data_IF_775931220014
#
_entry.id   IF_775931220014
#
_cell.length_a   1.000
_cell.length_b   1.000
_cell.length_c   1.000
_cell.angle_alpha   90.00
_cell.angle_beta   90.00
_cell.angle_gamma   90.00
#
_symmetry.space_group_name_H-M   'P 1'
#
loop_
_entity.id
_entity.type
_entity.pdbx_description
1 polymer ?
#
# COMPACT_ATOMS: atom_id res chain seq x y z
N UNK A 1 8.62 9.74 -17.85
CA UNK A 1 7.06 9.90 -17.25
C UNK A 1 7.27 9.91 -15.83
N UNK A 2 6.32 11.30 -15.59
CA UNK A 2 6.12 11.59 -14.20
C UNK A 2 5.68 11.24 -12.84
N UNK A 3 5.97 11.17 -12.02
CA UNK A 3 5.65 10.71 -10.72
C UNK A 3 3.93 10.99 -10.68
N UNK A 4 3.21 11.55 -10.67
CA UNK A 4 1.99 11.79 -10.82
C UNK A 4 1.54 11.27 -12.55
N UNK A 5 1.91 11.35 -13.28
CA UNK A 5 1.45 10.25 -14.30
C UNK A 5 1.84 8.53 -14.37
N UNK A 6 2.76 8.34 -13.22
CA UNK A 6 2.94 7.05 -12.88
C UNK A 6 2.01 6.81 -11.87
N UNK A 7 1.58 7.61 -10.66
CA UNK A 7 0.41 7.18 -9.60
C UNK A 7 -1.04 7.48 -9.89
N UNK A 8 -1.17 7.93 -11.46
CA UNK A 8 -2.33 8.02 -12.24
C UNK A 8 -2.74 7.02 -12.90
N UNK A 9 -1.73 6.14 -13.67
CA UNK A 9 -1.67 4.99 -14.69
C UNK A 9 -2.12 3.58 -13.44
N UNK A 10 -1.02 3.38 -12.41
CA UNK A 10 -1.50 2.42 -11.47
C UNK A 10 -2.94 2.73 -10.55
N UNK A 11 -3.14 4.02 -10.10
CA UNK A 11 -4.39 4.56 -9.43
C UNK A 11 -5.39 4.05 -10.52
N UNK A 12 -5.52 4.47 -11.74
CA UNK A 12 -6.73 3.40 -12.53
C UNK A 12 -6.88 2.03 -12.72
N UNK A 13 -5.54 1.85 -12.42
CA UNK A 13 -5.80 0.22 -12.81
C UNK A 13 -6.42 -0.63 -11.39
N UNK A 14 -5.80 0.11 -10.52
CA UNK A 14 -6.24 -0.44 -9.26
C UNK A 14 -7.86 -0.31 -8.77
N UNK A 15 -8.03 0.80 -9.57
CA UNK A 15 -9.69 1.30 -9.08
C UNK A 15 -10.89 0.40 -10.13
N UNK A 16 -9.99 -0.23 -11.33
CA UNK A 16 -10.84 -0.90 -12.09
C UNK A 16 -11.17 -2.56 -11.76
N UNK A 17 -10.03 -2.95 -10.42
CA UNK A 17 -10.08 -4.34 -10.37
C UNK A 17 -11.99 -3.93 -9.26
N UNK A 18 -11.97 -5.33 -9.55
CA UNK A 18 -12.93 -5.72 -8.73
C UNK A 18 -12.65 -5.64 -7.07
N UNK A 19 -13.63 -5.44 -5.98
CA UNK A 19 -13.30 -4.65 -4.63
C UNK A 19 -12.10 -5.95 -3.98
N UNK A 20 -12.55 -7.16 -4.10
CA UNK A 20 -11.43 -7.89 -3.18
C UNK A 20 -10.24 -7.98 -3.73
N UNK A 21 -10.05 -8.35 -5.04
CA UNK A 21 -8.04 -7.75 -5.66
C UNK A 21 -7.87 -6.60 -5.38
N UNK A 22 -8.98 -5.56 -5.39
CA UNK A 22 -8.59 -4.31 -4.86
C UNK A 22 -7.96 -4.12 -3.34
N UNK A 23 -8.13 -4.54 -2.64
CA UNK A 23 -8.19 -5.07 -1.49
C UNK A 23 -7.14 -5.69 -0.76
N UNK A 24 -6.72 -6.26 -1.89
CA UNK A 24 -5.68 -7.05 -2.16
C UNK A 24 -3.77 -6.45 -2.39
N UNK A 25 -4.16 -5.56 -3.08
CA UNK A 25 -3.12 -4.55 -3.94
C UNK A 25 -2.78 -3.64 -2.39
N UNK A 26 -3.71 -3.11 -1.97
CA UNK A 26 -3.84 -2.25 -0.51
C UNK A 26 -3.43 -2.94 0.47
N UNK A 27 -3.65 -4.01 0.78
CA UNK A 27 -3.09 -4.93 1.79
C UNK A 27 -1.76 -5.41 1.34
N UNK A 28 -1.13 -5.49 0.63
CA UNK A 28 0.19 -6.37 -0.09
C UNK A 28 0.88 -4.77 0.79
N UNK A 29 0.64 -3.78 -0.10
CA UNK A 29 1.42 -2.46 0.08
C UNK A 29 1.31 -2.27 1.58
N UNK A 30 0.40 -2.34 1.92
CA UNK A 30 0.57 -2.26 3.78
C UNK A 30 1.35 -2.90 4.55
N UNK A 31 1.28 -4.34 3.79
CA UNK A 31 2.12 -4.99 4.48
C UNK A 31 3.50 -4.97 4.32
N UNK A 32 4.20 -4.36 3.30
CA UNK A 32 5.15 -4.23 2.52
C UNK A 32 6.16 -2.75 3.71
N UNK A 33 5.18 -1.77 3.47
CA UNK A 33 5.72 -0.73 4.06
C UNK A 33 5.77 -0.62 6.12
N UNK A 34 4.66 -1.41 6.33
CA UNK A 34 5.48 -2.18 7.67
C UNK A 34 6.56 -2.94 8.23
N UNK A 35 6.81 -3.68 7.06
CA UNK A 35 7.76 -4.78 7.51
C UNK A 35 8.93 -3.30 7.85
N UNK A 36 9.26 -2.54 7.10
CA UNK A 36 10.14 -1.73 7.27
C UNK A 36 9.94 -0.26 8.04
N UNK A 37 8.93 -0.71 9.08
CA UNK A 37 8.72 0.52 10.44
C UNK A 37 9.62 -0.04 11.54
N UNK A 38 10.10 0.84 12.17
CA UNK A 38 11.00 0.75 13.35
C UNK A 38 9.78 0.00 14.30
N UNK A 39 10.44 -0.85 15.31
CA UNK A 39 9.85 -1.05 16.31
C UNK A 39 8.98 0.54 17.63
N UNK A 40 9.84 1.41 17.59
CA UNK A 40 9.21 2.35 17.99
C UNK A 40 8.36 3.43 17.54
N UNK A 41 8.55 3.42 16.00
CA UNK A 41 7.45 3.61 15.16
C UNK A 41 6.05 3.24 15.19
N UNK A 42 6.29 1.44 15.66
CA UNK A 42 4.52 0.47 15.04
C UNK A 42 4.18 0.73 16.81
N UNK A 43 5.06 1.24 17.87
CA UNK A 43 4.69 1.23 19.20
C UNK A 43 3.29 1.86 19.14
N UNK A 44 2.37 1.10 20.05
CA UNK A 44 0.80 1.68 20.15
C UNK A 44 0.10 1.46 18.94
N UNK A 45 0.28 0.86 18.32
CA UNK A 45 -0.13 0.11 16.47
C UNK A 45 -0.56 -1.48 16.50
N UNK A 46 0.85 -2.14 17.21
CA UNK A 46 0.60 -3.48 17.13
C UNK A 46 -0.67 -4.04 16.69
N UNK A 47 -1.71 -4.29 18.07
CA UNK A 47 -2.79 -4.66 18.22
C UNK A 47 -3.49 -4.31 17.16
N UNK A 48 -3.52 -3.16 16.90
CA UNK A 48 -4.49 -2.30 15.73
C UNK A 48 -4.20 -3.08 14.61
N UNK A 49 -2.81 -3.43 14.03
CA UNK A 49 -2.22 -4.04 12.48
C UNK A 49 -2.80 -5.14 12.47
N UNK A 50 -2.51 -5.91 13.80
CA UNK A 50 -2.97 -7.51 13.79
C UNK A 50 -4.58 -7.40 13.53
N UNK A 51 -5.76 -6.58 14.14
CA UNK A 51 -7.12 -6.60 13.79
C UNK A 51 -7.73 -6.46 12.41
N UNK A 52 -6.72 -5.17 11.98
CA UNK A 52 -7.10 -4.73 10.55
C UNK A 52 -6.56 -5.39 9.49
N UNK A 53 -5.24 -6.20 9.58
CA UNK A 53 -4.74 -7.46 8.97
C UNK A 53 -5.85 -8.55 8.86
N UNK A 54 -6.31 -8.92 9.69
CA UNK A 54 -7.28 -10.11 10.28
C UNK A 54 -8.65 -10.08 9.43
N UNK A 55 -8.88 -8.70 9.87
CA UNK A 55 -10.46 -7.86 9.08
C UNK A 55 -10.04 -8.06 7.11
N UNK A 56 -9.56 -7.82 7.23
CA UNK A 56 -8.54 -7.60 5.95
C UNK A 56 -8.43 -8.88 4.65
N UNK A 57 -8.23 -10.00 5.55
CA UNK A 57 -7.87 -10.99 5.22
C UNK A 57 -9.37 -11.91 5.19
N UNK A 58 -9.95 -11.74 5.83
CA UNK A 58 -11.58 -12.17 5.67
C UNK A 58 -11.82 -11.78 4.64
N UNK A 59 -11.94 -10.12 4.45
CA UNK A 59 -12.62 -9.55 3.66
C UNK A 59 -12.29 -9.81 1.91
N UNK A 60 -10.55 -10.00 1.94
CA UNK A 60 -9.87 -10.50 0.52
C UNK A 60 -10.20 -11.79 0.50
N UNK A 61 -9.94 -12.99 1.40
CA UNK A 61 -10.26 -14.31 1.01
C UNK A 61 -11.84 -14.66 1.03
N UNK A 62 -12.63 -14.61 1.88
CA UNK A 62 -14.12 -15.01 2.31
C UNK A 62 -15.25 -14.02 1.85
N UNK A 63 -14.65 -12.59 2.09
CA UNK A 63 -16.06 -11.58 1.34
C UNK A 63 -16.67 -11.59 2.54
N UNK A 64 -15.99 -11.02 3.74
CA UNK A 64 -16.96 -11.38 5.06
C UNK A 64 -16.22 -10.03 5.60
N UNK A 65 -17.36 -9.19 6.08
CA UNK A 65 -16.83 -7.56 6.70
C UNK A 65 -16.15 -7.37 7.88
N UNK A 66 -16.91 -8.13 8.92
CA UNK A 66 -17.63 -8.39 10.07
C UNK A 66 -17.97 -7.10 10.98
N UNK A 67 -18.77 -7.04 12.02
CA UNK A 67 -19.27 -6.46 12.73
C UNK A 67 -18.54 -4.92 13.21
N UNK A 68 -17.00 -5.34 13.81
CA UNK A 68 -16.50 -4.56 14.23
C UNK A 68 -15.73 -3.65 13.22
N UNK A 69 -15.41 -3.83 11.54
CA UNK A 69 -14.91 -3.05 10.76
C UNK A 69 -15.67 -1.41 10.66
N UNK A 70 -16.65 -1.02 10.80
CA UNK A 70 -16.92 0.24 11.34
C UNK A 70 -15.93 0.76 12.12
N UNK A 71 -16.07 0.38 13.29
CA UNK A 71 -15.52 0.57 14.57
C UNK A 71 -13.72 0.79 14.35
N UNK A 72 -13.16 -0.45 13.85
CA UNK A 72 -11.87 -0.54 13.28
C UNK A 72 -11.65 0.78 11.93
N UNK A 73 -12.46 1.03 11.33
CA UNK A 73 -11.84 2.23 10.62
C UNK A 73 -12.37 3.46 10.99
N UNK A 74 -13.40 3.65 11.85
CA UNK A 74 -13.26 5.32 12.51
C UNK A 74 -11.89 5.49 13.49
N UNK A 75 -11.36 4.62 13.86
CA UNK A 75 -10.39 4.83 14.97
C UNK A 75 -9.00 5.17 13.66
N UNK A 76 -8.89 4.79 12.51
CA UNK A 76 -7.67 6.02 11.65
C UNK A 76 -8.04 6.97 10.87
N UNK A 77 -9.72 7.21 11.16
CA UNK A 77 -9.96 8.47 10.41
C UNK A 77 -10.03 9.26 11.84
N UNK A 78 -9.07 8.98 12.51
CA UNK A 78 -9.39 9.85 13.55
C UNK A 78 -7.73 10.69 13.78
N UNK A 79 -7.69 12.12 13.72
CA UNK A 79 -6.55 12.65 13.86
C UNK A 79 -6.17 11.91 14.95
N UNK A 80 -4.46 11.26 15.05
CA UNK A 80 -3.99 10.59 16.02
C UNK A 80 -2.86 11.59 16.16
N UNK A 81 -2.83 12.05 17.34
CA UNK A 81 -1.42 13.10 18.09
C UNK A 81 -0.58 12.90 18.62
N UNK A 82 0.58 12.73 18.78
CA UNK A 82 1.35 13.08 18.16
C UNK A 82 0.94 12.84 16.42
N UNK A 83 1.72 13.40 15.42
CA UNK A 83 1.24 13.36 13.87
C UNK A 83 2.36 12.31 13.45
N UNK A 84 2.06 11.10 12.93
CA UNK A 84 3.10 10.22 12.68
C UNK A 84 4.17 10.26 11.54
N UNK A 85 5.06 9.44 11.38
CA UNK A 85 5.99 9.26 10.75
C UNK A 85 5.31 9.06 8.94
N UNK A 86 6.06 9.86 8.07
CA UNK A 86 4.98 9.47 6.61
C UNK A 86 5.04 8.35 6.47
N UNK A 87 5.87 7.48 6.87
CA UNK A 87 5.95 6.10 6.58
C UNK A 87 5.28 5.24 7.46
N UNK A 88 5.14 5.87 8.62
CA UNK A 88 3.35 5.42 9.52
C UNK A 88 2.50 5.67 8.96
N UNK A 89 2.24 6.47 8.69
CA UNK A 89 0.73 7.14 8.20
C UNK A 89 0.74 6.43 6.47
N UNK A 90 1.43 6.20 5.90
CA UNK A 90 1.19 5.68 4.71
C UNK A 90 1.27 4.37 5.07
N UNK A 91 1.54 3.26 5.67
CA UNK A 91 1.23 1.81 6.38
C UNK A 91 0.08 1.75 7.05
N UNK A 92 -0.55 2.88 7.80
CA UNK A 92 -1.93 3.16 8.40
C UNK A 92 -2.90 3.13 7.27
N UNK A 93 -2.87 4.42 6.23
CA UNK A 93 -3.78 4.44 5.04
C UNK A 93 -3.52 2.87 4.48
N UNK A 94 -2.76 2.46 4.17
CA UNK A 94 -2.66 1.52 3.25
C UNK A 94 -3.13 0.20 3.94
N UNK A 95 -3.18 -0.25 4.99
CA UNK A 95 -3.54 -1.53 5.85
C UNK A 95 -4.83 -1.26 6.41
N UNK A 96 -5.53 -0.38 6.28
CA UNK A 96 -7.26 0.16 6.66
C UNK A 96 -7.83 -0.23 5.53
N UNK A 97 -7.25 0.66 4.12
CA UNK A 97 -8.07 0.73 2.78
C UNK A 97 -8.95 -0.44 2.45
N UNK A 98 -8.49 -1.78 2.64
CA UNK A 98 -9.08 -3.02 2.58
C UNK A 98 -10.81 -2.78 3.25
N UNK A 99 -10.21 -2.51 4.42
CA UNK A 99 -11.50 -2.08 5.37
C UNK A 99 -12.84 -0.90 4.60
N UNK A 100 -12.16 -0.07 4.20
CA UNK A 100 -13.34 1.39 3.72
C UNK A 100 -13.38 0.79 2.27
N UNK A 101 -12.70 -0.55 1.75
CA UNK A 101 -13.53 -0.82 0.29
C UNK A 101 -14.42 -2.16 0.36
N UNK A 102 -14.57 -2.52 1.64
CA UNK A 102 -15.20 -3.34 2.00
C UNK A 102 -16.88 -2.89 3.13
N UNK A 103 -16.65 -1.70 3.10
CA UNK A 103 -17.50 -0.31 3.42
C UNK A 103 -18.27 -0.02 2.17
N UNK A 104 -17.35 0.81 1.15
CA UNK A 104 -17.87 1.61 0.33
C UNK A 104 -17.08 0.72 -0.65
N UNK A 105 -17.70 -0.29 -1.61
CA UNK A 105 -16.98 -0.90 -2.55
C UNK A 105 -16.78 -0.14 -3.83
N UNK A 106 -17.73 0.59 -3.95
CA UNK A 106 -17.82 1.57 -5.30
C UNK A 106 -16.75 2.55 -5.22
N UNK A 107 -16.19 2.94 -4.10
CA UNK A 107 -14.91 3.94 -3.93
C UNK A 107 -13.87 3.79 -4.87
N UNK A 108 -13.78 4.54 -5.31
CA UNK A 108 -12.43 5.28 -5.87
C UNK A 108 -11.11 5.13 -5.10
N UNK A 109 -10.33 4.78 -4.76
CA UNK A 109 -9.49 4.69 -3.71
C UNK A 109 -7.87 4.35 -4.47
N UNK A 110 -7.68 4.63 -5.93
CA UNK A 110 -6.49 4.60 -6.47
C UNK A 110 -5.93 5.38 -6.40
N UNK A 111 -6.48 6.46 -6.04
CA UNK A 111 -5.47 7.96 -5.58
C UNK A 111 -4.82 7.96 -4.41
N UNK A 112 -5.52 6.48 -3.71
CA UNK A 112 -4.58 6.42 -2.01
C UNK A 112 -3.23 5.69 -2.10
N UNK A 113 -2.61 5.15 -3.79
CA UNK A 113 -1.72 4.48 -4.43
C UNK A 113 -0.30 5.42 -3.68
N UNK A 114 -0.71 6.70 -4.25
CA UNK A 114 0.62 7.75 -3.94
C UNK A 114 1.09 7.75 -2.41
N UNK A 115 -0.07 7.29 -1.04
CA UNK A 115 0.55 7.03 -0.22
C UNK A 115 1.64 6.17 0.10
N UNK A 116 1.31 4.65 -0.80
CA UNK A 116 1.82 3.90 -0.91
C UNK A 116 3.44 3.80 -1.77
N UNK A 117 3.32 4.63 -2.17
CA UNK A 117 4.76 4.70 -2.91
C UNK A 117 5.45 5.97 -3.09
N UNK A 118 5.16 7.18 -2.54
CA UNK A 118 5.86 8.43 -2.11
C UNK A 118 7.13 7.86 -0.83
N UNK A 119 7.01 6.76 0.30
CA UNK A 119 7.45 6.82 0.92
C UNK A 119 9.01 5.79 0.58
N UNK A 120 8.68 4.95 -0.73
CA UNK A 120 9.09 4.05 -1.15
C UNK A 120 10.37 5.52 -2.35
N UNK A 121 9.92 6.07 -2.79
CA UNK A 121 10.73 6.86 -3.62
C UNK A 121 11.44 7.89 -2.57
N UNK A 122 10.87 8.25 -1.87
CA UNK A 122 11.56 9.73 -0.82
C UNK A 122 12.90 8.49 -0.27
N UNK A 123 12.71 7.15 -0.10
CA UNK A 123 13.34 6.51 0.51
C UNK A 123 14.71 6.11 -0.41
N UNK A 124 14.88 6.44 -1.75
CA UNK A 124 15.57 5.89 -2.39
C UNK A 124 16.23 7.00 -2.65
N UNK A 125 15.11 8.58 -2.99
CA UNK A 125 15.41 9.96 -3.06
C UNK A 125 16.79 10.34 -2.22
N UNK A 126 16.63 9.69 -0.54
CA UNK A 126 17.45 10.50 0.10
C UNK A 126 18.63 9.29 -0.15
N UNK A 127 18.63 8.09 -0.58
CA UNK A 127 19.94 7.65 -0.54
C UNK A 127 21.03 7.75 -2.04
N UNK A 128 20.31 8.51 -2.90
CA UNK A 128 20.50 8.93 -4.37
C UNK A 128 21.20 10.24 -4.01
N UNK A 129 20.43 11.39 -3.51
CA UNK A 129 20.58 12.83 -2.84
C UNK A 129 20.94 13.19 -1.50
N UNK A 130 22.36 12.87 -0.69
CA UNK A 130 22.60 13.30 0.22
C UNK A 130 21.82 13.98 1.07
N UNK A 131 21.19 15.16 0.59
CA UNK A 131 20.54 16.51 1.55
C UNK A 131 19.03 17.03 0.65
N UNK A 132 18.81 15.94 -0.21
CA UNK A 132 17.16 16.35 -0.84
C UNK A 132 15.76 15.67 -0.18
N UNK A 133 15.51 15.93 0.38
CA UNK A 133 14.05 15.33 0.84
C UNK A 133 13.13 14.73 0.17
N UNK A 134 13.12 15.46 -1.28
CA UNK A 134 12.41 14.97 -2.81
C UNK A 134 13.39 16.12 -3.85
N UNK A 135 13.59 15.07 -4.70
CA UNK A 135 14.23 15.59 -5.73
C UNK A 135 13.01 16.44 -6.74
N UNK A 136 13.75 17.82 -7.31
CA UNK A 136 12.87 18.77 -8.16
C UNK A 136 12.53 17.74 -9.32
N UNK A 137 11.73 18.39 -10.43
CA UNK A 137 11.55 17.50 -11.27
C UNK A 137 12.83 17.25 -11.97
N UNK A 138 13.77 17.64 -12.50
CA UNK A 138 15.51 17.22 -12.90
C UNK A 138 15.78 16.04 -12.34
N UNK A 139 16.25 15.28 -10.60
CA UNK A 139 16.47 14.22 -10.15
C UNK A 139 14.99 13.75 -10.07
N UNK A 140 14.02 13.60 -10.70
CA UNK A 140 13.20 12.76 -10.44
C UNK A 140 13.13 11.93 -11.51
N UNK A 141 13.81 12.09 -12.64
CA UNK A 141 14.17 11.26 -13.36
C UNK A 141 15.27 9.75 -12.98
N UNK A 142 16.13 10.54 -12.57
CA UNK A 142 17.13 9.07 -12.06
C UNK A 142 17.16 8.53 -11.33
N UNK A 143 15.53 9.05 -9.90
CA UNK A 143 14.91 7.92 -9.26
C UNK A 143 14.28 7.16 -9.51
N UNK A 144 13.84 7.62 -10.62
CA UNK A 144 12.62 6.13 -11.69
C UNK A 144 13.71 5.95 -12.42
N UNK A 145 14.81 5.78 -13.17
CA UNK A 145 15.71 5.32 -13.44
C UNK A 145 16.77 4.23 -12.21
N UNK A 146 16.11 4.14 -11.07
CA UNK A 146 16.47 3.35 -10.27
C UNK A 146 15.96 1.52 -10.27
N UNK A 147 16.98 1.31 -10.55
CA UNK A 147 16.56 -0.55 -10.12
C UNK A 147 15.52 -0.95 -10.12
N UNK A 148 15.02 -0.39 -8.40
CA UNK A 148 14.53 -0.68 -7.27
C UNK A 148 12.99 -0.21 -7.54
N UNK A 149 13.25 1.22 -8.15
CA UNK A 149 11.38 1.73 -8.20
C UNK A 149 10.84 1.15 -9.48
N UNK A 150 12.04 0.82 -10.83
CA UNK A 150 11.50 0.04 -11.59
C UNK A 150 11.15 -1.42 -11.36
N UNK A 151 11.67 -2.12 -10.46
CA UNK A 151 11.22 -3.28 -9.76
C UNK A 151 10.09 -3.17 -9.33
N UNK A 152 9.52 -2.26 -8.05
CA UNK A 152 8.68 -2.37 -7.11
C UNK A 152 7.07 -2.01 -8.46
N UNK A 153 7.60 -1.28 -9.72
CA UNK A 153 6.86 -0.53 -10.59
C UNK A 153 6.30 -1.30 -11.48
N UNK A 154 7.02 -2.25 -12.00
CA UNK A 154 6.64 -3.66 -12.56
C UNK A 154 6.13 -5.01 -12.23
N UNK A 155 6.37 -5.09 -10.62
CA UNK A 155 5.81 -5.54 -10.13
C UNK A 155 4.54 -5.07 -9.32
N UNK A 156 4.18 -3.78 -9.50
CA UNK A 156 2.83 -3.70 -9.34
C UNK A 156 2.01 -3.63 -10.87
N UNK A 157 2.56 -3.31 -11.62
CA UNK A 157 1.37 -3.81 -12.73
C UNK A 157 1.57 -4.95 -13.10
N UNK A 158 2.21 -5.70 -13.11
CA UNK A 158 2.33 -7.29 -13.70
C UNK A 158 1.17 -8.14 -12.16
N UNK A 159 0.88 -7.41 -11.05
CA UNK A 159 -0.13 -8.10 -10.42
C UNK A 159 -1.18 -7.00 -11.02
N UNK A 160 -1.56 -6.10 -11.20
CA UNK A 160 -2.69 -5.67 -11.21
C UNK A 160 -3.43 -6.28 -12.40
N UNK A 161 -2.29 -6.64 -13.44
CA UNK A 161 -2.90 -7.18 -14.97
C UNK A 161 -3.07 -9.08 -14.54
N UNK A 162 -2.60 -9.77 -13.57
CA UNK A 162 -2.96 -10.90 -12.70
C UNK A 162 -4.30 -11.45 -12.28
N UNK A 163 -4.16 -9.80 -11.57
CA UNK A 163 -5.46 -9.98 -10.81
C UNK A 163 -6.80 -9.62 -11.71
N UNK A 164 -6.40 -8.69 -12.34
CA UNK A 164 -7.74 -8.55 -14.03
C UNK A 164 -7.95 -10.05 -14.31
N UNK A 165 -7.54 -10.69 -14.68
CA UNK A 165 -7.34 -11.97 -15.43
C UNK A 165 -7.61 -12.75 -14.79
N UNK A 166 -7.42 -13.05 -13.44
CA UNK A 166 -7.61 -14.25 -12.40
C UNK A 166 -7.85 -13.63 -10.78
N UNK A 167 -9.51 -13.11 -10.88
CA UNK A 167 -9.68 -12.01 -10.03
C UNK A 167 -10.04 -12.92 -8.71
N UNK A 168 -9.88 -14.28 -8.39
CA UNK A 168 -10.08 -14.99 -6.89
C UNK A 168 -9.00 -14.80 -6.15
N UNK A 169 -9.27 -14.20 -5.46
CA UNK A 169 -7.52 -14.01 -4.20
C UNK A 169 -8.04 -15.18 -3.20
N UNK A 170 -7.02 -16.30 -3.01
CA UNK A 170 -7.58 -17.26 -1.80
C UNK A 170 -6.44 -17.01 -1.06
N UNK A 171 -5.95 -17.83 0.25
CA UNK A 171 -4.88 -18.07 0.80
C UNK A 171 -3.65 -18.46 0.02
N UNK A 172 -4.08 -18.71 -0.53
CA UNK A 172 -2.29 -19.25 -1.95
C UNK A 172 -2.08 -18.30 -2.08
N UNK A 173 -2.94 -17.60 -2.94
CA UNK A 173 -2.33 -16.51 -3.58
C UNK A 173 -2.22 -14.96 -2.58
N UNK A 174 -2.73 -15.03 -1.32
CA UNK A 174 -2.13 -14.30 -0.27
C UNK A 174 -0.81 -14.72 0.11
N UNK A 175 -0.48 -15.45 0.21
CA UNK A 175 1.09 -16.37 0.51
C UNK A 175 1.86 -15.84 -0.77
N UNK A 176 1.55 -16.36 -2.04
CA UNK A 176 2.25 -15.57 -2.67
C UNK A 176 3.07 -13.62 -3.31
N UNK A 177 1.86 -13.29 -2.65
CA UNK A 177 1.49 -12.11 -2.97
C UNK A 177 2.77 -11.44 -1.50
N UNK A 178 2.31 -11.96 -0.14
CA UNK A 178 3.36 -11.56 0.59
C UNK A 178 4.95 -11.96 0.62
N UNK A 179 5.20 -13.07 -0.34
CA UNK A 179 6.78 -12.91 -0.81
C UNK A 179 6.86 -11.69 -1.72
N UNK A 180 6.17 -11.37 -2.33
CA UNK A 180 6.41 -10.25 -3.58
C UNK A 180 6.02 -8.74 -2.31
N UNK A 181 6.05 -8.46 -1.69
CA UNK A 181 6.44 -7.54 -0.38
C UNK A 181 7.86 -6.80 -0.06
N UNK A 182 8.88 -7.81 -0.43
CA UNK A 182 10.16 -7.85 -0.25
C UNK A 182 10.09 -6.63 -1.40
N UNK A 183 9.84 -7.06 -2.44
CA UNK A 183 10.25 -6.40 -3.69
C UNK A 183 9.37 -4.56 -3.42
N UNK A 184 8.71 -4.68 -2.92
CA UNK A 184 7.63 -3.47 -2.69
C UNK A 184 8.88 -2.52 -1.49
N UNK A 185 9.30 -3.31 -0.82
CA UNK A 185 9.89 -2.61 0.48
C UNK A 185 11.23 -2.40 0.14
N UNK A 186 12.27 -2.26 -1.10
CA UNK A 186 13.19 -1.82 -1.34
C UNK A 186 14.07 -2.39 -0.72
N UNK A 187 14.27 -3.85 0.28
CA UNK A 187 15.15 -4.26 0.49
C UNK A 187 15.62 -5.67 -0.09
N UNK A 188 14.83 -5.44 -1.58
CA UNK A 188 16.21 -6.78 -2.44
C UNK A 188 17.55 -6.29 -3.14
#
# INVERSE_FOLDING_TARGET
>A
MTFDEFVADLGERVDRLAPRPKAAVFWLTGTALRAGLSAAESAGWSDWFGQVSDRSIDFIVDGRVGDDVPSLWERVSVSTWPEPSQRLLATVVCVSSPLAIALEPEKKVGSWLEHALFPVIEQVSLELFEDVVFPDDAGLDEVFADERVQAAGAYCHALCTSLEQYPTVNHEKLHELRAGSDILSGTA
#
